data_IF_877034643279
#
_entry.id   IF_877034643279
#
_cell.length_a   1.000
_cell.length_b   1.000
_cell.length_c   1.000
_cell.angle_alpha   90.00
_cell.angle_beta   90.00
_cell.angle_gamma   90.00
#
_symmetry.space_group_name_H-M   'P 1'
#
loop_
_entity.id
_entity.type
_entity.pdbx_description
1 polymer ?
#
# COMPACT_ATOMS: atom_id res chain seq x y z
N UNK A 1 2.62 -22.96 -13.91
CA UNK A 1 1.60 -21.43 -14.47
C UNK A 1 3.09 -20.67 -14.49
N UNK A 2 2.59 -19.85 -15.73
CA UNK A 2 3.74 -18.84 -15.89
C UNK A 2 3.44 -17.50 -15.89
N UNK A 3 3.43 -16.57 -14.69
CA UNK A 3 2.83 -15.11 -14.54
C UNK A 3 3.39 -14.30 -14.92
N UNK A 4 3.46 -13.24 -15.61
CA UNK A 4 4.21 -12.03 -16.02
C UNK A 4 3.26 -10.88 -15.01
N UNK A 5 4.23 -9.92 -14.30
CA UNK A 5 3.69 -9.17 -13.90
C UNK A 5 4.24 -8.04 -14.63
N UNK A 6 3.58 -6.85 -14.59
CA UNK A 6 3.90 -5.70 -15.09
C UNK A 6 4.05 -4.39 -14.33
N UNK A 7 5.08 -3.48 -14.37
CA UNK A 7 4.98 -2.01 -13.09
C UNK A 7 5.47 -1.21 -14.12
N UNK A 8 5.55 -0.12 -14.13
CA UNK A 8 6.19 0.85 -14.81
C UNK A 8 7.35 1.21 -14.49
N UNK A 9 8.22 0.98 -12.68
CA UNK A 9 8.94 0.82 -12.36
C UNK A 9 8.69 0.29 -10.89
N UNK A 10 10.22 0.11 -9.97
CA UNK A 10 9.94 0.17 -9.08
C UNK A 10 10.78 0.13 -8.04
N UNK A 11 10.64 1.43 -7.18
CA UNK A 11 10.99 2.49 -6.52
C UNK A 11 10.18 1.57 -5.31
N UNK A 12 10.68 2.33 -3.76
CA UNK A 12 10.45 1.70 -2.78
C UNK A 12 8.59 2.83 -2.67
N UNK A 13 7.75 1.66 -2.46
CA UNK A 13 6.20 2.81 -2.48
C UNK A 13 5.32 1.50 -1.74
N UNK A 14 4.48 1.93 -1.96
CA UNK A 14 3.03 0.97 -1.17
C UNK A 14 2.64 -0.43 -2.51
N UNK A 15 2.51 0.03 -3.64
CA UNK A 15 2.18 -0.58 -4.41
C UNK A 15 3.53 -1.54 -5.24
N UNK A 16 4.44 -1.04 -4.95
CA UNK A 16 5.72 -1.39 -5.60
C UNK A 16 6.43 -3.31 -4.33
N UNK A 17 5.82 -2.59 -3.01
CA UNK A 17 5.65 -3.51 -2.58
C UNK A 17 5.32 -4.47 -2.42
N UNK A 18 4.04 -4.05 -2.80
CA UNK A 18 2.88 -5.50 -2.79
C UNK A 18 3.39 -6.19 -3.97
N UNK A 19 3.55 -5.56 -4.87
CA UNK A 19 3.83 -6.64 -6.12
C UNK A 19 5.31 -7.52 -6.20
N UNK A 20 6.23 -6.76 -5.40
CA UNK A 20 7.45 -7.46 -5.38
C UNK A 20 6.61 -9.03 -4.21
N UNK A 21 6.04 -8.53 -2.44
CA UNK A 21 5.58 -9.87 -2.14
C UNK A 21 4.68 -10.90 -2.97
N UNK A 22 4.38 -10.26 -3.70
CA UNK A 22 3.34 -11.41 -4.72
C UNK A 22 3.96 -11.98 -5.49
N UNK A 23 5.07 -11.66 -6.45
CA UNK A 23 5.85 -12.11 -7.06
C UNK A 23 6.58 -13.31 -5.90
N UNK A 24 7.02 -13.13 -5.03
CA UNK A 24 7.89 -13.90 -3.84
C UNK A 24 7.03 -15.37 -3.87
N UNK A 25 5.51 -14.82 -2.93
CA UNK A 25 4.64 -15.68 -2.98
C UNK A 25 4.45 -16.74 -4.10
N UNK A 26 4.08 -16.08 -5.40
CA UNK A 26 3.37 -16.96 -5.95
C UNK A 26 4.87 -18.07 -6.70
N UNK A 27 6.29 -17.42 -6.52
CA UNK A 27 7.38 -18.04 -6.57
C UNK A 27 7.27 -19.43 -5.79
N UNK A 28 6.96 -19.24 -4.41
CA UNK A 28 7.33 -19.69 -3.36
C UNK A 28 6.15 -21.38 -3.19
N UNK A 29 5.14 -20.92 -4.45
CA UNK A 29 3.91 -21.73 -4.49
C UNK A 29 4.16 -22.28 -6.04
N UNK A 30 5.51 -22.42 -6.87
CA UNK A 30 5.85 -23.38 -7.78
C UNK A 30 5.39 -22.07 -9.08
N UNK A 31 5.15 -21.26 -8.86
CA UNK A 31 4.52 -20.42 -9.98
C UNK A 31 5.85 -19.91 -10.91
N UNK A 32 6.24 -20.08 -12.11
CA UNK A 32 7.22 -19.23 -12.79
C UNK A 32 7.03 -17.86 -12.76
N UNK A 33 7.25 -16.90 -12.52
CA UNK A 33 7.07 -15.48 -12.02
C UNK A 33 8.14 -14.41 -12.88
N UNK A 34 7.52 -13.49 -14.00
CA UNK A 34 8.48 -12.68 -14.77
C UNK A 34 7.80 -11.26 -14.38
N UNK A 35 8.77 -10.32 -14.09
CA UNK A 35 8.72 -9.05 -13.25
C UNK A 35 9.10 -8.38 -14.77
N UNK A 36 8.50 -7.54 -15.51
CA UNK A 36 8.75 -7.09 -16.69
C UNK A 36 7.98 -5.11 -16.01
N UNK A 37 9.23 -4.28 -16.68
CA UNK A 37 9.21 -3.02 -16.17
C UNK A 37 9.23 -1.96 -17.36
N UNK A 38 9.18 -0.81 -17.29
CA UNK A 38 9.81 0.15 -18.32
C UNK A 38 11.09 0.31 -18.29
N UNK A 39 11.08 1.30 -16.89
CA UNK A 39 12.62 1.74 -16.10
C UNK A 39 12.63 0.69 -15.38
N UNK A 40 14.66 0.61 -14.91
CA UNK A 40 14.90 0.32 -14.35
C UNK A 40 15.08 1.10 -12.92
N UNK A 41 14.99 1.12 -11.78
CA UNK A 41 15.24 2.19 -10.74
C UNK A 41 15.99 1.16 -9.62
N UNK A 42 17.18 1.45 -9.29
CA UNK A 42 18.16 1.06 -7.92
C UNK A 42 17.63 0.65 -6.84
N UNK A 43 16.70 0.02 -6.67
CA UNK A 43 15.97 0.24 -5.07
C UNK A 43 16.18 -0.94 -4.50
N UNK A 44 15.89 -0.66 -2.87
CA UNK A 44 16.39 -2.45 -2.24
C UNK A 44 15.10 -3.63 -2.52
N UNK A 45 13.91 -2.87 -2.98
CA UNK A 45 13.00 -4.31 -3.58
C UNK A 45 13.54 -4.56 -4.78
N UNK A 46 14.20 -3.70 -6.56
CA UNK A 46 14.88 -4.68 -7.27
C UNK A 46 15.96 -5.72 -6.61
N UNK A 47 16.51 -5.20 -6.23
CA UNK A 47 17.63 -6.22 -5.30
C UNK A 47 17.20 -6.84 -4.68
N UNK A 48 16.34 -7.28 -3.71
CA UNK A 48 15.66 -8.20 -3.10
C UNK A 48 15.29 -9.01 -4.25
N UNK A 49 14.38 -8.82 -4.83
CA UNK A 49 14.01 -9.87 -6.27
C UNK A 49 14.93 -10.31 -6.72
N UNK A 50 15.96 -9.91 -7.18
CA UNK A 50 16.83 -10.45 -8.24
C UNK A 50 17.99 -11.24 -7.01
N UNK A 51 18.19 -11.45 -5.86
CA UNK A 51 19.09 -11.90 -4.68
C UNK A 51 18.30 -13.14 -4.74
N UNK A 52 16.49 -13.63 -5.29
CA UNK A 52 15.63 -14.03 -4.45
C UNK A 52 15.84 -14.98 -5.99
N UNK A 53 16.32 -14.26 -6.93
CA UNK A 53 16.23 -14.86 -8.45
C UNK A 53 14.87 -15.06 -9.19
N UNK A 54 14.18 -13.91 -8.72
CA UNK A 54 13.21 -13.47 -9.64
C UNK A 54 13.43 -12.68 -10.93
N UNK A 55 13.50 -13.16 -12.41
CA UNK A 55 13.99 -12.44 -13.23
C UNK A 55 13.40 -11.46 -13.82
N UNK A 56 13.46 -10.24 -13.54
CA UNK A 56 13.12 -8.65 -14.23
C UNK A 56 13.80 -8.57 -15.53
N UNK A 57 12.33 -7.77 -16.32
CA UNK A 57 13.08 -7.29 -17.89
C UNK A 57 12.35 -6.08 -17.75
N UNK A 58 13.44 -4.95 -18.26
CA UNK A 58 13.55 -3.61 -18.36
C UNK A 58 13.52 -3.59 -19.73
N UNK A 59 11.99 -2.98 -20.16
CA UNK A 59 11.86 -2.71 -21.67
C UNK A 59 13.05 -1.21 -22.15
N UNK A 60 13.02 -0.46 -21.56
CA UNK A 60 13.80 0.52 -21.70
C UNK A 60 15.14 0.67 -20.66
N UNK A 61 16.19 0.49 -21.59
CA UNK A 61 17.67 0.78 -20.78
C UNK A 61 18.10 2.05 -20.46
N UNK A 62 17.21 3.21 -20.70
CA UNK A 62 17.95 4.46 -20.23
C UNK A 62 17.20 4.65 -18.47
N UNK A 63 18.12 5.07 -17.64
CA UNK A 63 17.58 6.24 -16.89
C UNK A 63 16.43 7.09 -16.65
N UNK A 64 15.75 7.07 -15.70
CA UNK A 64 14.28 8.25 -15.55
C UNK A 64 15.45 9.57 -15.62
N UNK A 65 16.75 9.75 -14.86
CA UNK A 65 17.14 10.78 -14.72
C UNK A 65 17.92 12.22 -15.58
N UNK A 66 17.41 12.16 -16.82
CA UNK A 66 17.69 12.97 -17.67
C UNK A 66 16.70 13.89 -18.32
N UNK A 67 16.34 15.40 -17.93
CA UNK A 67 15.56 15.60 -18.47
C UNK A 67 15.34 15.85 -20.31
N UNK A 68 16.33 16.02 -20.92
CA UNK A 68 17.14 16.05 -22.49
C UNK A 68 16.21 14.70 -22.92
N UNK A 69 16.20 13.74 -22.05
CA UNK A 69 15.62 12.03 -22.68
C UNK A 69 13.94 12.13 -22.60
N UNK A 70 13.24 13.00 -21.44
CA UNK A 70 11.81 13.24 -22.01
C UNK A 70 11.17 13.31 -23.12
N UNK A 71 11.85 14.34 -23.73
CA UNK A 71 10.80 14.71 -25.21
C UNK A 71 11.09 14.09 -26.51
N UNK A 72 12.07 13.21 -26.74
CA UNK A 72 12.67 12.28 -27.46
C UNK A 72 12.37 11.11 -27.42
N UNK A 73 12.47 10.60 -25.93
CA UNK A 73 11.57 9.47 -25.54
C UNK A 73 10.31 9.35 -25.69
N UNK A 74 9.22 10.38 -25.58
CA UNK A 74 7.79 10.46 -25.71
C UNK A 74 7.49 10.11 -27.44
N UNK A 75 8.06 10.62 -28.35
CA UNK A 75 7.65 10.13 -29.92
C UNK A 75 8.97 8.57 -30.29
N UNK A 76 9.48 8.34 -29.48
CA UNK A 76 10.39 6.87 -29.79
C UNK A 76 9.32 5.83 -28.60
N UNK A 77 9.01 5.96 -27.68
CA UNK A 77 8.11 5.65 -27.08
C UNK A 77 7.09 4.24 -27.43
N UNK A 78 6.46 5.41 -28.83
CA UNK A 78 5.16 4.85 -29.01
C UNK A 78 5.35 3.36 -30.20
N UNK A 79 6.42 3.21 -30.42
CA UNK A 79 6.69 1.91 -31.69
C UNK A 79 7.42 0.95 -30.64
N UNK A 80 8.72 1.27 -29.78
CA UNK A 80 9.41 0.30 -29.73
C UNK A 80 8.94 -0.32 -28.67
N UNK A 81 7.91 0.25 -27.29
CA UNK A 81 7.78 -0.45 -25.78
C UNK A 81 7.08 -1.98 -26.06
N UNK A 82 6.18 -1.66 -26.78
CA UNK A 82 4.98 -2.70 -27.06
C UNK A 82 5.60 -3.90 -28.13
N UNK A 83 6.33 -3.71 -28.91
CA UNK A 83 7.20 -4.35 -29.93
C UNK A 83 8.42 -5.45 -28.92
N UNK A 84 9.06 -4.76 -27.61
CA UNK A 84 9.82 -5.46 -26.77
C UNK A 84 8.71 -6.37 -25.67
N UNK A 85 7.42 -5.82 -25.62
CA UNK A 85 6.94 -6.61 -24.70
C UNK A 85 6.48 -7.73 -25.60
N UNK A 86 6.11 -7.14 -26.50
CA UNK A 86 5.68 -8.75 -27.30
C UNK A 86 6.98 -9.89 -27.70
N UNK A 87 8.09 -9.45 -27.43
CA UNK A 87 8.82 -10.07 -27.69
C UNK A 87 8.65 -10.78 -26.34
N UNK A 88 9.15 -10.23 -25.30
CA UNK A 88 8.90 -10.87 -24.31
C UNK A 88 8.22 -12.10 -23.69
N UNK A 89 6.57 -11.09 -24.15
CA UNK A 89 5.58 -12.38 -24.32
C UNK A 89 5.69 -13.73 -25.25
N UNK A 90 6.14 -13.50 -26.04
CA UNK A 90 6.52 -14.42 -27.10
C UNK A 90 7.80 -15.60 -26.38
N UNK A 91 8.67 -14.66 -25.49
CA UNK A 91 9.89 -15.26 -25.16
C UNK A 91 9.57 -16.51 -23.95
N UNK A 92 8.73 -16.01 -23.22
CA UNK A 92 8.32 -15.68 -21.67
C UNK A 92 7.14 -17.15 -21.85
N UNK A 93 5.95 -16.64 -22.83
CA UNK A 93 4.57 -17.70 -23.08
C UNK A 93 3.88 -17.54 -21.85
N UNK A 94 3.87 -16.18 -21.30
CA UNK A 94 2.86 -16.01 -20.25
C UNK A 94 1.63 -17.12 -19.98
N UNK A 95 1.14 -17.63 -18.98
CA UNK A 95 -0.68 -18.28 -18.82
C UNK A 95 -1.27 -17.01 -18.27
N UNK A 96 -0.75 -15.83 -18.06
CA UNK A 96 -1.71 -14.96 -17.47
C UNK A 96 -0.82 -13.40 -17.10
N UNK A 97 -1.50 -12.53 -17.54
CA UNK A 97 -0.58 -10.97 -17.53
C UNK A 97 -0.86 -10.28 -16.65
N UNK A 98 -0.65 -9.63 -15.35
CA UNK A 98 -1.22 -9.14 -14.42
C UNK A 98 -0.59 -7.61 -14.64
N UNK A 99 -1.26 -6.36 -14.60
CA UNK A 99 -0.47 -4.93 -14.78
C UNK A 99 -0.92 -4.47 -13.62
N UNK A 100 0.12 -3.90 -12.78
CA UNK A 100 0.29 -2.47 -11.62
C UNK A 100 0.35 -1.61 -12.04
N UNK A 101 0.60 -1.13 -13.05
CA UNK A 101 0.38 0.36 -14.18
C UNK A 101 0.07 -0.55 -15.44
N UNK A 102 -0.26 1.00 -15.80
CA UNK A 102 -0.55 1.01 -17.73
C UNK A 102 0.14 1.40 -18.60
N UNK A 103 0.83 0.06 -19.15
CA UNK A 103 1.77 0.43 -20.27
C UNK A 103 0.76 1.08 -21.23
N UNK A 104 1.84 1.97 -22.05
CA UNK A 104 1.44 2.64 -23.58
C UNK A 104 1.05 1.87 -24.31
N UNK A 105 0.25 1.40 -25.24
CA UNK A 105 -0.40 0.69 -26.35
C UNK A 105 -0.43 -0.53 -25.77
N UNK A 106 -1.15 -0.69 -24.73
CA UNK A 106 -1.36 -1.91 -24.01
C UNK A 106 -2.40 -2.90 -24.69
N UNK A 107 -3.30 -1.93 -25.93
CA UNK A 107 -3.96 -2.46 -26.80
C UNK A 107 -3.48 -3.14 -28.13
N UNK A 108 -2.42 -2.93 -28.25
CA UNK A 108 -1.36 -3.56 -29.08
C UNK A 108 -0.63 -4.71 -28.56
N UNK A 109 -0.81 -5.51 -27.52
CA UNK A 109 0.13 -6.17 -26.62
C UNK A 109 -0.63 -7.86 -27.67
N UNK A 110 0.54 -8.86 -27.87
CA UNK A 110 -0.25 -9.99 -28.24
C UNK A 110 -0.99 -11.01 -27.48
N UNK A 111 -1.44 -10.99 -26.89
CA UNK A 111 -1.85 -11.73 -25.67
C UNK A 111 -3.76 -11.69 -25.24
N UNK A 112 -4.31 -12.97 -25.27
CA UNK A 112 -5.89 -12.57 -24.78
C UNK A 112 -5.72 -11.66 -23.50
N UNK A 113 -7.36 -11.32 -24.02
CA UNK A 113 -7.92 -9.81 -23.06
C UNK A 113 -8.51 -10.46 -22.27
N UNK A 114 -9.35 -11.88 -21.92
CA UNK A 114 -9.90 -12.73 -20.93
C UNK A 114 -8.21 -13.15 -19.97
N UNK A 115 -7.19 -13.22 -20.37
CA UNK A 115 -6.33 -13.68 -19.71
C UNK A 115 -5.44 -12.60 -19.03
N UNK A 116 -5.98 -11.12 -19.63
CA UNK A 116 -5.52 -10.08 -18.56
C UNK A 116 -5.70 -9.50 -17.35
N UNK A 117 -4.94 -9.06 -16.42
CA UNK A 117 -5.55 -8.34 -14.93
C UNK A 117 -5.15 -7.02 -15.09
N UNK A 118 -5.91 -5.88 -14.39
CA UNK A 118 -5.13 -4.59 -14.23
C UNK A 118 -6.03 -4.48 -12.83
N UNK A 119 -4.66 -4.15 -11.87
CA UNK A 119 -5.03 -3.36 -10.63
C UNK A 119 -5.10 -2.10 -10.40
N UNK A 120 -5.97 -1.57 -9.97
CA UNK A 120 -5.79 0.17 -9.55
C UNK A 120 -5.38 -0.31 -7.81
N UNK A 121 -3.91 1.01 -7.87
CA UNK A 121 -3.38 0.93 -6.66
C UNK A 121 -3.97 2.31 -5.65
N UNK A 122 -4.57 2.70 -6.48
CA UNK A 122 -5.22 4.64 -5.74
C UNK A 122 -6.31 4.54 -6.06
N UNK A 123 -7.01 5.49 -5.33
CA UNK A 123 -8.54 5.91 -5.18
C UNK A 123 -9.28 6.22 -6.59
N UNK A 124 -9.74 5.65 -7.55
CA UNK A 124 -10.34 5.56 -8.97
C UNK A 124 -9.79 6.48 -9.43
N UNK A 125 -10.96 7.95 -9.21
CA UNK A 125 -10.68 9.02 -9.85
C UNK A 125 -9.20 9.79 -10.10
N UNK A 126 -8.73 9.97 -8.98
CA UNK A 126 -7.09 9.85 -9.18
C UNK A 126 -5.92 8.96 -10.23
N UNK A 127 -6.63 7.52 -10.57
CA UNK A 127 -5.69 6.69 -11.29
C UNK A 127 -6.50 7.25 -12.66
N UNK A 128 -7.83 7.98 -12.83
CA UNK A 128 -8.45 7.87 -14.23
C UNK A 128 -7.81 9.38 -14.59
N UNK A 129 -7.84 10.54 -13.64
CA UNK A 129 -7.32 11.17 -13.58
C UNK A 129 -5.60 11.47 -14.36
N UNK A 130 -4.71 10.71 -13.94
CA UNK A 130 -3.80 10.10 -13.77
C UNK A 130 -3.38 9.81 -15.55
N UNK A 131 -4.27 8.72 -15.63
CA UNK A 131 -4.13 8.26 -16.82
C UNK A 131 -4.55 9.09 -18.28
N UNK A 132 -5.46 9.75 -17.76
CA UNK A 132 -6.30 11.12 -19.06
C UNK A 132 -7.31 10.36 -19.59
N UNK A 133 -7.95 11.31 -20.39
CA UNK A 133 -9.16 10.12 -21.29
C UNK A 133 -8.94 9.35 -22.06
N UNK A 134 -7.67 9.41 -23.10
CA UNK A 134 -7.68 8.69 -24.12
C UNK A 134 -7.00 7.30 -23.74
N UNK A 135 -6.58 6.61 -22.23
CA UNK A 135 -5.82 5.59 -21.89
C UNK A 135 -7.25 5.31 -21.19
N UNK A 136 -8.13 6.13 -20.29
CA UNK A 136 -9.58 5.58 -20.33
C UNK A 136 -10.18 5.15 -20.78
N UNK A 137 -10.23 5.81 -21.89
CA UNK A 137 -11.07 4.81 -23.24
C UNK A 137 -10.88 3.83 -23.46
N UNK A 138 -9.83 3.44 -23.71
CA UNK A 138 -8.71 2.32 -23.98
C UNK A 138 -8.80 1.30 -23.06
N UNK A 139 -9.12 1.72 -21.38
CA UNK A 139 -9.34 0.49 -20.48
C UNK A 139 -10.93 -0.05 -20.88
N UNK A 140 -11.75 1.03 -20.96
CA UNK A 140 -12.66 0.29 -21.36
C UNK A 140 -13.26 -0.56 -22.60
N UNK A 141 -12.59 -0.17 -23.91
CA UNK A 141 -12.27 -0.85 -24.49
C UNK A 141 -11.76 -2.18 -24.34
N UNK A 142 -10.37 -2.33 -23.91
CA UNK A 142 -10.10 -3.70 -22.92
C UNK A 142 -11.09 -4.56 -22.27
N UNK A 143 -11.95 -3.82 -21.23
CA UNK A 143 -12.51 -4.23 -20.20
C UNK A 143 -13.62 -4.85 -21.28
N UNK A 144 -14.44 -4.17 -22.23
CA UNK A 144 -15.40 -4.78 -23.41
C UNK A 144 -15.06 -6.08 -23.71
N UNK A 145 -13.21 -6.37 -24.40
CA UNK A 145 -12.73 -7.50 -24.69
C UNK A 145 -12.70 -8.28 -23.79
N UNK A 146 -12.65 -8.01 -22.41
CA UNK A 146 -12.67 -9.30 -21.24
C UNK A 146 -11.10 -9.55 -20.44
N UNK A 147 -10.44 -7.56 -20.42
CA UNK A 147 -9.66 -7.57 -19.39
C UNK A 147 -10.02 -7.77 -17.68
N UNK A 148 -10.14 -8.40 -16.85
CA UNK A 148 -10.07 -8.17 -16.14
C UNK A 148 -10.00 -6.90 -14.86
N UNK A 149 -10.82 -6.55 -14.24
CA UNK A 149 -10.14 -5.49 -13.30
C UNK A 149 -9.70 -5.81 -11.76
N UNK A 150 -9.09 -5.70 -11.11
CA UNK A 150 -8.96 -5.45 -9.48
C UNK A 150 -9.22 -4.38 -8.75
N UNK A 151 -10.05 -4.57 -7.65
CA UNK A 151 -9.93 -3.52 -6.84
C UNK A 151 -9.43 -3.81 -5.21
N UNK A 152 -9.42 -2.54 -4.20
CA UNK A 152 -8.49 -3.40 -2.84
C UNK A 152 -9.03 -3.62 -1.92
N UNK A 153 -10.49 -2.91 -2.38
CA UNK A 153 -11.75 -3.28 -1.36
C UNK A 153 -13.05 -3.85 -2.10
N UNK A 154 -14.12 -4.14 -1.40
CA UNK A 154 -15.42 -4.80 -1.75
C UNK A 154 -16.20 -3.36 -3.05
N UNK A 155 -16.01 -2.20 -1.72
CA UNK A 155 -16.92 -1.07 -2.32
C UNK A 155 -16.26 -0.97 -3.70
N UNK A 156 -14.70 -0.56 -3.78
CA UNK A 156 -13.88 -0.13 -4.93
C UNK A 156 -14.08 -0.98 -5.91
N UNK A 157 -14.41 -2.15 -5.57
CA UNK A 157 -14.64 -2.96 -6.90
C UNK A 157 -15.90 -2.77 -7.43
N UNK A 158 -16.82 -2.63 -6.52
CA UNK A 158 -18.31 -1.94 -7.14
C UNK A 158 -18.14 -0.78 -7.92
N UNK A 159 -17.04 0.11 -7.47
CA UNK A 159 -16.93 1.79 -8.31
C UNK A 159 -16.45 1.21 -9.40
N UNK A 160 -15.28 0.26 -9.70
CA UNK A 160 -14.78 0.19 -10.71
C UNK A 160 -15.89 -0.42 -11.66
N UNK A 161 -16.61 -1.69 -11.12
CA UNK A 161 -17.27 -2.16 -12.19
C UNK A 161 -18.27 -1.33 -12.69
N UNK A 162 -18.98 -0.41 -11.56
CA UNK A 162 -20.05 0.80 -12.21
C UNK A 162 -19.22 1.72 -13.46
N UNK A 163 -18.06 2.33 -12.88
CA UNK A 163 -17.23 3.13 -14.01
C UNK A 163 -16.75 2.43 -15.58
N UNK A 164 -16.80 1.06 -15.31
CA UNK A 164 -16.19 0.40 -16.88
C UNK A 164 -17.28 -0.32 -17.26
N UNK A 165 -18.64 -0.46 -16.44
CA UNK A 165 -20.03 -1.14 -16.59
C UNK A 165 -19.68 -2.64 -17.15
N UNK A 166 -18.77 -3.01 -16.41
CA UNK A 166 -18.46 -4.59 -15.99
C UNK A 166 -18.51 -5.43 -15.05
N UNK A 167 -18.85 -6.70 -15.24
CA UNK A 167 -19.22 -7.82 -14.10
C UNK A 167 -17.64 -8.62 -13.52
N UNK A 168 -16.57 -8.11 -14.85
CA UNK A 168 -15.08 -8.48 -14.59
C UNK A 168 -14.31 -8.06 -13.55
N UNK A 169 -14.85 -7.69 -12.44
CA UNK A 169 -14.23 -6.99 -10.87
C UNK A 169 -14.27 -8.00 -10.11
N UNK A 170 -12.35 -8.06 -9.55
CA UNK A 170 -12.46 -8.47 -8.12
C UNK A 170 -11.97 -7.84 -7.08
N UNK A 171 -12.29 -8.41 -6.03
CA UNK A 171 -11.78 -8.03 -4.80
C UNK A 171 -10.08 -8.75 -4.52
N UNK A 172 -9.30 -7.52 -4.43
CA UNK A 172 -7.86 -8.36 -4.21
C UNK A 172 -7.07 -7.43 -3.87
N UNK A 173 -7.30 -7.54 -2.30
CA UNK A 173 -6.37 -6.49 -1.16
C UNK A 173 -5.13 -6.80 -1.01
N UNK A 174 -4.52 -5.08 -0.72
CA UNK A 174 -3.03 -5.60 -0.93
C UNK A 174 -3.17 -6.54 0.41
N UNK A 175 -2.07 -7.82 0.41
CA UNK A 175 -1.90 -8.88 1.05
C UNK A 175 -0.29 -8.70 2.06
N UNK A 176 -0.40 -8.89 3.24
CA UNK A 176 0.27 -8.44 4.26
C UNK A 176 1.29 -10.18 4.73
N UNK A 177 2.24 -10.37 4.86
CA UNK A 177 2.97 -11.70 5.42
C UNK A 177 2.80 -11.33 7.12
N UNK A 178 1.93 -11.84 7.53
CA UNK A 178 1.26 -11.65 9.31
C UNK A 178 2.45 -12.40 10.06
N UNK A 179 3.07 -13.72 9.56
CA UNK A 179 4.23 -14.14 10.00
C UNK A 179 4.99 -13.30 10.15
N UNK A 180 5.63 -12.51 9.27
CA UNK A 180 6.91 -11.66 9.10
C UNK A 180 6.49 -10.26 10.24
N UNK A 181 5.50 -10.11 10.25
CA UNK A 181 4.98 -9.06 10.82
C UNK A 181 4.76 -9.29 12.17
N UNK A 182 4.61 -10.46 12.97
CA UNK A 182 4.18 -11.14 14.12
C UNK A 182 5.68 -11.37 15.03
N UNK A 183 6.78 -11.64 13.52
CA UNK A 183 8.42 -12.10 14.05
C UNK A 183 8.77 -10.88 14.56
N UNK A 184 8.36 -10.86 15.87
CA UNK A 184 9.06 -9.49 16.16
C UNK A 184 10.89 -9.45 16.71
N UNK A 185 11.42 -8.96 15.83
CA UNK A 185 13.15 -8.84 15.57
C UNK A 185 13.50 -7.82 16.68
N UNK A 186 12.56 -6.92 17.43
CA UNK A 186 13.05 -6.21 18.76
C UNK A 186 12.33 -6.30 19.40
N UNK A 187 13.36 -5.97 21.09
CA UNK A 187 12.08 -6.05 22.03
C UNK A 187 11.15 -5.13 22.30
N UNK A 188 10.53 -4.38 22.66
CA UNK A 188 9.85 -3.39 23.00
C UNK A 188 10.68 -2.07 23.91
N UNK A 189 11.31 -2.51 24.52
CA UNK A 189 12.35 -1.77 25.37
C UNK A 189 13.49 -1.44 24.51
N UNK A 190 14.30 -1.97 23.73
CA UNK A 190 14.74 -1.94 22.49
C UNK A 190 14.60 -0.55 21.62
N UNK A 191 13.53 -1.12 21.40
CA UNK A 191 12.74 -0.01 20.16
C UNK A 191 11.94 1.28 20.86
N UNK A 192 12.09 1.40 22.02
CA UNK A 192 11.79 2.17 22.44
C UNK A 192 13.36 3.32 22.84
N UNK A 193 14.25 2.50 23.77
CA UNK A 193 15.60 2.87 24.24
C UNK A 193 16.04 3.73 22.44
N UNK A 194 15.62 3.27 21.10
CA UNK A 194 16.31 3.73 19.87
C UNK A 194 16.39 5.03 19.82
N UNK A 195 14.43 5.41 20.18
CA UNK A 195 14.02 6.80 19.97
C UNK A 195 14.22 8.27 21.35
N UNK A 196 14.75 7.00 22.27
CA UNK A 196 14.85 7.76 23.72
C UNK A 196 13.72 8.20 24.46
N UNK A 197 12.63 7.44 24.27
CA UNK A 197 11.34 7.02 24.96
C UNK A 197 11.31 6.43 26.17
N UNK A 198 11.45 6.35 27.36
CA UNK A 198 11.46 5.98 28.49
C UNK A 198 10.26 4.75 28.60
N UNK A 199 10.48 4.03 29.24
CA UNK A 199 10.14 2.18 29.05
C UNK A 199 8.34 2.43 29.83
N UNK A 200 8.34 3.32 30.44
CA UNK A 200 7.08 3.38 31.04
C UNK A 200 6.12 4.53 30.72
N UNK A 201 6.66 5.42 29.77
CA UNK A 201 5.84 6.28 28.94
C UNK A 201 5.11 6.04 28.31
N UNK A 202 3.62 6.38 28.09
CA UNK A 202 2.80 6.19 27.36
C UNK A 202 3.11 7.00 26.15
N UNK A 203 3.06 5.77 24.95
CA UNK A 203 3.43 5.89 23.77
C UNK A 203 2.76 5.67 22.47
N UNK A 204 2.18 7.18 22.29
CA UNK A 204 0.97 6.71 20.91
C UNK A 204 2.35 7.54 19.64
N UNK A 205 1.29 6.43 18.48
CA UNK A 205 2.28 6.59 17.27
C UNK A 205 1.72 6.26 16.26
N UNK A 206 2.29 6.99 15.18
CA UNK A 206 1.76 6.84 13.27
C UNK A 206 3.41 6.52 12.93
N UNK A 207 2.44 5.56 11.26
CA UNK A 207 3.95 5.23 10.77
C UNK A 207 2.85 5.91 9.56
N UNK A 208 3.70 6.87 7.97
CA UNK A 208 3.12 7.32 7.44
C UNK A 208 3.98 8.68 6.90
N UNK A 209 3.97 9.13 5.20
CA UNK A 209 4.65 10.28 4.72
C UNK A 209 4.33 11.50 5.47
N UNK A 210 5.04 12.15 6.19
CA UNK A 210 4.32 13.59 6.35
C UNK A 210 3.64 14.16 5.25
N UNK A 211 2.84 14.48 5.53
CA UNK A 211 2.00 14.76 4.16
C UNK A 211 0.35 15.70 4.45
N UNK A 212 -0.04 16.29 4.30
CA UNK A 212 -1.41 17.00 4.86
C UNK A 212 -2.73 15.89 4.87
N UNK A 213 -2.46 15.21 3.94
CA UNK A 213 -3.70 13.99 4.07
C UNK A 213 -3.80 12.90 5.03
N UNK A 214 -2.76 13.18 5.89
CA UNK A 214 -2.59 12.55 6.88
C UNK A 214 -2.56 12.81 8.57
N UNK A 215 -2.87 14.68 8.23
CA UNK A 215 -3.25 15.22 9.61
C UNK A 215 -2.53 15.13 10.98
N UNK A 216 -0.70 15.10 10.74
CA UNK A 216 -0.06 14.69 11.87
C UNK A 216 -0.59 15.53 12.53
N UNK A 217 -0.73 17.40 12.35
CA UNK A 217 -0.66 18.08 13.07
C UNK A 217 -1.85 18.46 14.31
N UNK A 218 -2.99 17.27 14.18
CA UNK A 218 -4.02 17.19 14.61
C UNK A 218 -3.68 15.80 15.44
N UNK A 219 -2.66 15.18 15.34
CA UNK A 219 -2.10 14.27 16.65
C UNK A 219 -1.27 15.13 17.89
N UNK A 220 -0.51 16.13 17.67
CA UNK A 220 -0.22 16.93 18.39
C UNK A 220 -1.43 17.70 19.51
N UNK A 221 -2.77 18.26 18.61
CA UNK A 221 -3.48 18.54 19.74
C UNK A 221 -4.49 17.19 20.50
N UNK A 222 -4.26 16.26 19.94
CA UNK A 222 -4.75 14.95 20.76
C UNK A 222 -3.81 14.30 21.98
N UNK A 223 -2.30 14.96 21.76
CA UNK A 223 -1.48 14.34 22.71
C UNK A 223 -1.57 15.13 24.01
N UNK A 224 -1.91 16.58 23.46
CA UNK A 224 -2.34 17.79 24.49
C UNK A 224 -3.51 17.54 25.37
N UNK A 225 -4.21 16.96 24.61
CA UNK A 225 -5.36 16.39 25.64
C UNK A 225 -5.05 15.09 26.46
N UNK A 226 -4.52 14.50 25.94
CA UNK A 226 -3.33 13.04 26.72
C UNK A 226 -2.86 12.60 27.92
N UNK A 227 -2.14 14.09 27.89
CA UNK A 227 -1.31 15.02 28.68
C UNK A 227 -1.70 15.09 29.83
N UNK A 228 -3.23 15.05 29.58
CA UNK A 228 -3.62 15.92 30.94
C UNK A 228 -3.99 15.10 32.20
N UNK A 229 -4.21 13.43 31.50
CA UNK A 229 -4.26 12.46 32.47
C UNK A 229 -2.96 11.47 32.38
N UNK A 230 -2.02 11.63 31.47
CA UNK A 230 -0.36 11.26 30.81
C UNK A 230 0.54 12.06 31.08
N UNK A 231 0.91 12.64 31.56
CA UNK A 231 1.72 13.50 31.28
C UNK A 231 2.96 13.19 30.87
N UNK A 232 3.40 11.66 31.20
CA UNK A 232 4.47 10.95 30.47
C UNK A 232 4.16 10.68 28.72
N UNK A 233 2.93 11.40 28.39
CA UNK A 233 2.62 10.87 27.28
C UNK A 233 4.01 11.03 26.03
N UNK A 234 4.26 10.38 25.18
CA UNK A 234 4.84 10.93 23.87
C UNK A 234 4.64 10.59 22.14
N UNK A 235 4.48 11.28 21.41
CA UNK A 235 4.20 11.21 20.71
C UNK A 235 5.41 10.54 19.04
N UNK A 236 5.10 9.27 18.50
CA UNK A 236 6.09 8.65 17.54
C UNK A 236 5.77 9.11 16.26
N UNK A 237 6.08 9.51 15.19
CA UNK A 237 5.65 9.88 13.66
C UNK A 237 7.46 9.17 13.03
N UNK A 238 6.78 8.28 12.41
CA UNK A 238 7.30 7.63 11.51
C UNK A 238 7.55 7.91 10.22
N UNK A 239 8.16 8.20 9.41
CA UNK A 239 8.21 8.30 7.91
C UNK A 239 8.77 9.43 7.24
N UNK A 240 9.02 9.52 5.76
CA UNK A 240 9.64 10.69 5.11
C UNK A 240 9.12 11.58 5.27
N UNK A 241 10.07 13.01 5.22
CA UNK A 241 9.82 14.12 5.21
C UNK A 241 9.55 14.37 3.86
N UNK A 242 7.81 15.15 3.34
CA UNK A 242 7.20 15.75 2.47
C UNK A 242 7.30 17.29 2.40
N UNK A 243 8.22 17.90 1.95
CA UNK A 243 7.52 19.46 1.87
C UNK A 243 8.20 20.36 3.09
N UNK A 244 8.92 19.97 3.70
CA UNK A 244 9.82 20.31 5.35
C UNK A 244 8.37 20.61 6.12
N UNK A 245 7.96 19.37 6.16
CA UNK A 245 6.53 19.46 6.99
C UNK A 245 7.18 18.80 8.65
N UNK A 246 8.33 18.28 8.65
CA UNK A 246 8.83 17.98 9.90
C UNK A 246 8.91 19.13 10.47
N UNK A 247 9.46 20.84 10.11
CA UNK A 247 9.67 22.15 10.95
C UNK A 247 8.53 22.74 11.19
N UNK A 248 7.32 21.98 10.28
CA UNK A 248 5.74 22.56 10.46
C UNK A 248 5.66 21.93 12.06
N UNK A 249 5.67 20.69 12.16
CA UNK A 249 5.20 19.89 13.35
C UNK A 249 6.02 20.18 14.88
N UNK A 250 7.10 20.34 14.19
CA UNK A 250 8.24 20.75 15.41
C UNK A 250 7.67 22.20 15.86
N UNK A 251 7.89 23.22 14.98
CA UNK A 251 7.01 24.33 15.58
C UNK A 251 5.73 24.25 16.59
N UNK A 252 4.68 23.70 15.80
CA UNK A 252 3.31 23.81 16.29
C UNK A 252 3.95 23.08 17.95
N UNK A 253 4.74 21.68 17.50
CA UNK A 253 4.90 21.07 19.23
C UNK A 253 5.23 21.80 19.98
N UNK A 254 6.26 22.88 19.36
CA UNK A 254 6.66 24.07 21.03
C UNK A 254 5.96 25.12 21.33
N UNK A 255 4.55 25.31 19.96
CA UNK A 255 3.95 26.59 20.65
C UNK A 255 3.04 25.69 21.56
N UNK A 256 2.76 24.24 21.62
CA UNK A 256 1.78 23.55 22.42
C UNK A 256 2.31 23.09 23.68
N UNK A 257 3.50 23.57 23.79
CA UNK A 257 4.21 22.80 24.77
C UNK A 257 4.65 21.56 24.80
N UNK A 258 4.87 20.60 23.76
CA UNK A 258 4.72 19.22 23.36
C UNK A 258 6.50 19.48 22.98
N UNK A 259 7.81 19.80 23.18
CA UNK A 259 8.55 19.48 22.00
C UNK A 259 9.45 18.81 22.58
N UNK A 260 9.33 18.32 23.73
CA UNK A 260 10.54 17.18 24.26
C UNK A 260 9.22 15.42 24.43
N UNK A 261 8.17 16.44 23.68
CA UNK A 261 6.98 15.25 23.59
C UNK A 261 6.79 14.14 22.03
N UNK A 262 7.37 15.21 21.48
CA UNK A 262 7.15 14.57 19.82
C UNK A 262 8.79 14.03 19.17
N UNK A 263 8.71 12.88 18.90
CA UNK A 263 9.74 12.12 18.32
C UNK A 263 9.51 12.10 16.67
N UNK A 264 10.09 12.67 16.00
CA UNK A 264 10.49 12.43 14.35
C UNK A 264 11.45 11.50 14.26
N UNK A 265 11.09 10.06 13.72
CA UNK A 265 11.81 9.13 13.84
C UNK A 265 12.90 9.32 12.21
N UNK A 266 11.77 10.14 11.06
CA UNK A 266 12.28 10.54 9.61
C UNK A 266 11.91 8.87 9.45
N UNK A 267 12.49 8.08 7.51
CA UNK A 267 11.95 7.39 6.97
C UNK A 267 12.78 6.06 7.89
N UNK A 268 11.92 4.84 7.85
CA UNK A 268 12.39 3.78 8.64
C UNK A 268 12.14 2.56 8.18
N UNK A 269 13.41 1.36 7.69
CA UNK A 269 12.70 0.20 7.03
C UNK A 269 12.23 -1.06 7.62
N UNK A 270 12.06 -0.55 8.80
CA UNK A 270 11.64 -1.41 9.89
C UNK A 270 10.46 -1.17 10.89
N UNK A 271 9.50 0.15 10.32
CA UNK A 271 8.42 0.91 10.31
C UNK A 271 7.38 -0.19 10.73
N UNK A 272 7.24 -1.11 10.43
CA UNK A 272 6.76 -2.72 10.91
C UNK A 272 7.00 -3.15 12.00
N UNK A 273 8.11 -3.12 12.26
CA UNK A 273 8.89 -3.77 13.78
C UNK A 273 8.13 -2.84 14.46
N UNK A 274 8.35 -1.30 14.62
CA UNK A 274 8.52 -0.14 15.40
C UNK A 274 6.94 0.32 15.73
N UNK A 275 6.25 -0.64 15.46
CA UNK A 275 4.64 -0.73 15.32
C UNK A 275 4.47 -1.34 17.09
N UNK A 276 5.37 -2.49 17.35
CA UNK A 276 5.43 -2.85 18.80
C UNK A 276 5.68 -2.23 19.94
N UNK A 277 6.43 -0.92 19.70
CA UNK A 277 6.83 -0.35 20.56
C UNK A 277 5.49 0.76 21.11
N UNK A 278 4.76 0.66 20.23
CA UNK A 278 3.10 1.77 20.73
C UNK A 278 2.29 1.26 21.34
N UNK A 279 1.79 2.03 22.63
CA UNK A 279 0.50 1.69 23.23
C UNK A 279 -0.64 1.84 22.56
N UNK A 280 -1.03 3.02 21.38
CA UNK A 280 -1.76 3.40 20.59
C UNK A 280 -1.19 3.51 19.29
N UNK A 281 -1.77 3.26 18.05
CA UNK A 281 -1.81 3.31 16.72
C UNK A 281 -2.59 4.23 16.63
N UNK A 282 -2.59 5.48 16.14
CA UNK A 282 -3.01 7.06 15.53
C UNK A 282 -3.19 7.16 14.31
N UNK A 283 -4.09 7.24 13.55
CA UNK A 283 -4.50 7.44 12.33
C UNK A 283 -5.51 8.79 11.99
N UNK A 284 -5.44 10.23 12.21
CA UNK A 284 -5.80 10.44 11.74
C UNK A 284 -6.11 11.51 10.23
N UNK A 285 -6.10 10.55 9.51
CA UNK A 285 -6.01 10.87 8.17
C UNK A 285 -7.67 11.40 7.81
N UNK A 286 -7.25 12.54 6.23
CA UNK A 286 -8.48 13.03 5.83
C UNK A 286 -8.92 11.82 4.54
N UNK A 287 -7.92 11.08 3.91
CA UNK A 287 -8.49 10.45 3.31
C UNK A 287 -7.52 8.72 2.84
N UNK A 288 -7.81 8.06 3.42
CA UNK A 288 -7.17 6.36 2.86
C UNK A 288 -7.80 5.52 1.75
N UNK A 289 -7.10 4.73 0.78
CA UNK A 289 -7.62 3.47 0.01
C UNK A 289 -8.08 2.49 0.45
N UNK A 290 -6.04 1.94 1.45
CA UNK A 290 -6.18 0.93 2.10
C UNK A 290 -5.48 1.64 3.03
N UNK A 291 -5.11 1.36 4.07
CA UNK A 291 -3.96 2.12 4.68
C UNK A 291 -3.62 0.75 5.61
N UNK A 292 -2.33 -0.22 4.68
CA UNK A 292 -1.86 -1.20 5.11
C UNK A 292 -0.99 -0.82 6.54
N UNK A 293 -0.69 -0.29 7.27
CA UNK A 293 0.12 0.49 8.06
C UNK A 293 -1.01 -0.01 9.52
N UNK A 294 -2.26 0.39 9.00
CA UNK A 294 -2.97 0.19 10.16
C UNK A 294 -3.34 -1.24 10.26
N UNK A 295 -3.19 -1.83 9.15
CA UNK A 295 -3.68 -3.71 9.06
C UNK A 295 -2.31 -3.74 9.73
N UNK A 296 -1.32 -3.48 9.67
CA UNK A 296 -0.04 -4.28 10.33
C UNK A 296 -0.13 -3.55 11.82
N UNK A 297 -0.24 -2.36 12.14
CA UNK A 297 -0.82 -2.15 13.78
C UNK A 297 -1.56 -3.29 14.35
N UNK A 298 -2.85 -3.50 13.76
CA UNK A 298 -3.93 -4.22 14.47
C UNK A 298 -3.36 -5.99 14.42
N UNK A 299 -2.25 -6.54 13.27
CA UNK A 299 -1.90 -7.47 13.36
C UNK A 299 -0.79 -7.66 14.48
N UNK A 300 0.00 -6.57 15.05
CA UNK A 300 0.82 -6.39 15.96
C UNK A 300 0.09 -6.76 17.54
N UNK A 301 -1.32 -6.76 17.11
CA UNK A 301 -1.78 -6.33 18.61
C UNK A 301 -2.00 -4.91 18.86
N UNK A 302 -1.40 -4.11 18.46
CA UNK A 302 -1.61 -2.51 18.96
C UNK A 302 -2.48 -2.10 19.07
N UNK A 303 -3.10 -1.46 20.16
CA UNK A 303 -4.40 -0.59 20.07
C UNK A 303 -4.58 0.45 18.85
N UNK A 304 -5.39 0.40 18.48
CA UNK A 304 -5.85 1.21 17.24
C UNK A 304 -6.81 2.64 17.30
N UNK A 305 -6.64 3.79 16.99
CA UNK A 305 -8.00 4.95 17.01
C UNK A 305 -7.47 5.40 15.56
N UNK A 306 -8.77 5.25 14.80
CA UNK A 306 -8.39 5.69 13.32
C UNK A 306 -9.57 6.99 12.82
N UNK A 307 -9.35 7.64 11.70
CA UNK A 307 -10.54 8.80 11.36
C UNK A 307 -11.93 7.86 10.86
N UNK A 308 -12.86 7.89 10.43
CA UNK A 308 -13.54 7.74 9.85
C UNK A 308 -13.24 7.87 8.18
N UNK A 309 -12.19 8.52 7.68
CA UNK A 309 -11.73 8.01 6.43
C UNK A 309 -10.86 7.16 6.42
N UNK A 310 -10.87 6.52 7.82
CA UNK A 310 -9.83 4.98 7.57
C UNK A 310 -11.38 3.95 6.76
N UNK A 311 -11.40 3.19 5.83
CA UNK A 311 -12.62 2.28 5.59
C UNK A 311 -12.63 1.39 6.68
N UNK A 312 -14.19 1.48 6.91
CA UNK A 312 -14.83 0.19 7.75
C UNK A 312 -14.48 -1.08 7.39
N UNK A 313 -14.16 -1.60 6.46
CA UNK A 313 -13.01 -3.27 6.42
C UNK A 313 -12.04 -3.51 6.91
N UNK A 314 -11.29 -2.65 7.18
CA UNK A 314 -9.97 -2.36 7.59
C UNK A 314 -9.91 -2.26 9.05
N UNK A 315 -10.76 -2.02 9.73
CA UNK A 315 -10.94 -1.49 11.02
C UNK A 315 -11.50 -3.18 11.83
N UNK A 316 -10.77 -3.84 12.79
CA UNK A 316 -11.10 -5.06 13.57
C UNK A 316 -11.98 -4.27 14.48
N UNK A 317 -13.22 -5.27 15.04
CA UNK A 317 -14.12 -4.76 16.43
C UNK A 317 -13.52 -3.93 17.29
N UNK A 318 -12.09 -3.72 17.93
CA UNK A 318 -11.41 -3.42 19.06
C UNK A 318 -11.23 -2.01 18.54
N UNK A 319 -10.74 -1.72 17.23
CA UNK A 319 -10.85 -0.42 16.82
C UNK A 319 -11.33 0.65 16.60
N UNK A 320 -11.28 1.81 17.59
CA UNK A 320 -11.98 3.35 17.94
C UNK A 320 -11.98 3.84 16.45
N UNK A 321 -13.10 4.03 15.64
CA UNK A 321 -13.37 4.86 14.82
C UNK A 321 -13.95 6.25 15.11
N UNK A 322 -13.42 7.29 14.52
CA UNK A 322 -14.16 8.68 14.93
C UNK A 322 -14.14 9.52 14.29
N UNK A 323 -15.25 10.60 13.59
CA UNK A 323 -15.04 11.78 13.01
C UNK A 323 -14.25 12.35 13.20
N UNK A 324 -13.55 12.99 11.86
CA UNK A 324 -12.26 14.06 12.36
C UNK A 324 -13.16 15.49 12.95
N UNK A 325 -14.26 15.65 12.86
CA UNK A 325 -15.15 16.92 13.40
C UNK A 325 -15.47 16.46 15.05
N UNK A 326 -15.39 15.53 15.78
CA UNK A 326 -15.23 15.26 17.05
C UNK A 326 -14.13 16.27 17.67
N UNK A 327 -14.64 16.72 18.86
CA UNK A 327 -13.48 16.80 19.65
C UNK A 327 -12.10 16.22 20.53
N UNK A 328 -11.11 16.90 20.16
CA UNK A 328 -9.74 16.26 20.33
C UNK A 328 -9.80 15.82 22.00
N UNK A 329 -10.70 16.27 22.89
CA UNK A 329 -10.53 15.29 24.06
C UNK A 329 -11.62 14.23 23.76
N UNK A 330 -12.64 13.81 22.87
CA UNK A 330 -13.10 12.59 22.77
C UNK A 330 -12.36 11.99 22.06
N UNK A 331 -11.26 12.14 21.13
CA UNK A 331 -9.85 11.45 20.66
C UNK A 331 -8.75 11.22 22.20
N UNK A 332 -9.19 11.16 22.74
CA UNK A 332 -7.72 11.42 23.53
C UNK A 332 -8.28 10.59 25.09
N UNK A 333 -9.45 10.56 24.63
CA UNK A 333 -10.74 9.69 25.66
C UNK A 333 -10.34 8.07 24.65
N UNK A 334 -10.78 7.66 23.44
CA UNK A 334 -10.78 7.02 22.77
C UNK A 334 -9.24 6.09 22.63
N UNK A 335 -7.88 7.51 22.66
CA UNK A 335 -6.96 6.75 22.94
C UNK A 335 -6.48 6.18 24.28
N UNK A 336 -6.80 6.84 25.48
CA UNK A 336 -6.60 6.39 26.85
C UNK A 336 -7.33 5.00 26.98
N UNK A 337 -8.71 4.62 26.80
CA UNK A 337 -9.28 3.54 26.33
C UNK A 337 -9.56 2.69 25.74
N UNK A 338 -8.81 2.49 24.40
CA UNK A 338 -9.07 1.56 23.57
C UNK A 338 -7.97 0.21 23.89
N UNK A 339 -9.13 -0.87 23.28
CA UNK A 339 -8.71 -1.73 23.45
C UNK A 339 -7.06 -2.34 23.00
N UNK A 340 -6.40 -3.22 23.37
CA UNK A 340 -5.60 -3.84 22.06
C UNK A 340 -6.73 -5.06 21.31
N UNK A 341 -5.82 -4.83 20.22
CA UNK A 341 -6.39 -5.49 19.39
C UNK A 341 -6.12 -6.95 19.19
N UNK A 342 -7.10 -8.14 19.19
CA UNK A 342 -6.78 -9.35 19.52
C UNK A 342 -6.05 -10.29 18.35
N UNK A 343 -5.55 -9.32 17.64
CA UNK A 343 -4.23 -9.95 16.82
C UNK A 343 -4.45 -10.69 15.65
N UNK A 344 -6.14 -11.66 15.49
CA UNK A 344 -6.59 -12.60 14.54
C UNK A 344 -7.95 -12.28 14.66
N UNK A 345 -8.52 -11.37 14.28
CA UNK A 345 -9.58 -11.12 13.84
C UNK A 345 -9.92 -11.69 12.52
N UNK A 346 -10.92 -12.85 12.28
CA UNK A 346 -11.46 -13.28 11.41
C UNK A 346 -11.63 -12.04 10.51
N UNK A 347 -11.75 -10.91 10.19
CA UNK A 347 -11.91 -9.74 9.49
C UNK A 347 -10.36 -8.95 8.56
N UNK A 348 -9.13 -9.26 9.39
CA UNK A 348 -8.30 -9.20 8.77
C UNK A 348 -7.41 -10.69 7.71
N UNK A 349 -7.94 -11.76 8.02
CA UNK A 349 -7.94 -12.87 7.48
C UNK A 349 -7.26 -12.81 5.78
N UNK A 350 -8.32 -11.88 5.19
CA UNK A 350 -8.24 -11.30 4.12
C UNK A 350 -7.38 -10.53 3.73
N UNK A 351 -6.48 -9.82 4.24
CA UNK A 351 -5.16 -9.09 4.35
C UNK A 351 -4.50 -9.99 3.94
N UNK A 352 -4.50 -11.21 4.57
CA UNK A 352 -3.08 -12.24 4.89
C UNK A 352 -2.71 -13.01 3.05
N UNK A 353 -1.46 -12.12 3.07
CA UNK A 353 -0.69 -12.62 1.41
C UNK A 353 -1.21 -13.99 1.16
N UNK A 354 -1.20 -15.04 2.30
CA UNK A 354 -0.96 -16.21 1.73
C UNK A 354 -2.80 -16.92 1.33
N UNK A 355 -3.35 -16.42 1.94
CA UNK A 355 -5.23 -16.07 1.19
C UNK A 355 -5.34 -15.35 -0.16
N UNK A 356 -4.67 -14.43 -0.31
CA UNK A 356 -4.39 -13.60 -1.44
C UNK A 356 -3.76 -14.57 -2.58
N UNK A 357 -2.54 -15.01 -2.43
CA UNK A 357 -2.24 -15.78 -3.42
C UNK A 357 -2.84 -16.92 -3.95
N UNK A 358 -3.78 -17.83 -2.90
CA UNK A 358 -4.26 -18.85 -2.83
C UNK A 358 -5.56 -18.14 -4.07
N UNK A 359 -6.06 -17.27 -3.65
CA UNK A 359 -7.29 -16.29 -4.16
C UNK A 359 -6.87 -16.30 -5.79
N UNK A 360 -5.28 -15.64 -5.77
CA UNK A 360 -4.89 -15.22 -7.20
C UNK A 360 -4.44 -16.39 -8.22
N UNK A 361 -4.11 -17.28 -7.16
CA UNK A 361 -4.29 -18.44 -8.28
C UNK A 361 -4.81 -19.51 -9.13
N UNK A 362 -6.34 -19.19 -8.14
CA UNK A 362 -7.20 -19.85 -8.28
C UNK A 362 -7.98 -19.26 -9.47
N UNK A 363 -8.29 -17.70 -9.34
CA UNK A 363 -8.63 -16.82 -10.33
C UNK A 363 -7.54 -17.10 -11.92
N UNK A 364 -6.01 -17.21 -11.74
CA UNK A 364 -5.39 -17.33 -13.01
C UNK A 364 -5.48 -18.84 -13.41
N UNK A 365 -5.77 -19.62 -12.87
CA UNK A 365 -6.09 -21.30 -13.30
C UNK A 365 -7.48 -21.08 -14.21
N UNK A 366 -8.35 -20.40 -13.75
CA UNK A 366 -9.68 -20.12 -14.67
C UNK A 366 -10.49 -20.92 -13.13
N UNK A 367 -10.21 -21.62 -12.20
CA UNK A 367 -11.14 -22.75 -11.50
C UNK A 367 -12.52 -21.75 -10.48
N UNK A 368 -11.95 -20.63 -10.07
CA UNK A 368 -13.10 -19.72 -9.96
C UNK A 368 -14.21 -19.07 -11.02
N UNK A 369 -15.18 -19.53 -11.62
CA UNK A 369 -15.41 -18.59 -12.09
C UNK A 369 -16.23 -17.67 -11.55
N UNK A 370 -16.27 -15.94 -12.24
CA UNK A 370 -16.52 -15.06 -11.91
C UNK A 370 -18.19 -14.51 -10.93
N UNK A 371 -18.75 -15.86 -11.04
CA UNK A 371 -20.33 -16.17 -10.45
C UNK A 371 -19.99 -16.04 -8.86
N UNK A 372 -18.96 -15.79 -8.37
CA UNK A 372 -19.05 -16.56 -7.02
C UNK A 372 -18.90 -14.74 -6.42
N UNK A 373 -20.42 -14.14 -5.99
CA UNK A 373 -20.71 -13.15 -5.20
C UNK A 373 -19.42 -13.30 -3.95
N UNK A 374 -18.98 -11.88 -3.60
CA UNK A 374 -18.51 -11.09 -2.59
C UNK A 374 -19.29 -11.41 -1.37
N UNK A 375 -19.33 -12.19 -0.62
CA UNK A 375 -20.38 -11.59 0.81
C UNK A 375 -20.23 -10.46 1.14
#
# INVERSE_FOLDING_TARGET
>A
MRILYYIYSLPVGGAETVVAEYLRQLRQRGAQVLLVQDYRTESFLTRSLEEQGIPIVTLWPGSVESKLGQTAKKAARGVGLYRRFNKVIREFQPDVIHFHAFPDHMDRLDFPRSRMFYSFHAALERNLSMLGQKNTALLQSLSDDGLTFCGLTSDYAKEIGARFHTDRVLCIPNGLDFDRIRSQRYSREELRSLFGIPEDAFLLGTVGRLHPVKNQERMLSILREVQKSRPDARLLIVGADQAGRADLLRRQAAELGLADALVLAGERRDADAILAAMDCFLMTSHSEALPLVAIEAQVQGVKCVFSDAVPEDVACQDCVRLSLTSPDSVWAEAVLNASACSGSPKTLDGYNVQAIITKLLDVYSGSCGFSRRIP
#
